data_IF_086616917190
#
_entry.id   IF_086616917190
#
_cell.length_a   1.000
_cell.length_b   1.000
_cell.length_c   1.000
_cell.angle_alpha   90.00
_cell.angle_beta   90.00
_cell.angle_gamma   90.00
#
_symmetry.space_group_name_H-M   'P 1'
#
loop_
_entity.id
_entity.type
_entity.pdbx_description
1 polymer ?
#
# COMPACT_ATOMS: atom_id res chain seq x y z
N UNK A 1 28.70 70.85 54.57
CA UNK A 1 27.45 70.10 54.89
C UNK A 1 27.62 69.65 52.83
N UNK A 2 27.69 68.57 52.76
CA UNK A 2 28.18 67.93 51.13
C UNK A 2 26.92 66.93 51.27
N UNK A 3 25.82 66.98 50.80
CA UNK A 3 24.24 66.26 50.53
C UNK A 3 24.99 65.15 49.46
N UNK A 4 25.32 63.97 49.64
CA UNK A 4 25.50 62.50 48.73
C UNK A 4 24.16 62.30 48.01
N UNK A 5 23.52 62.35 46.34
CA UNK A 5 22.44 62.08 46.25
C UNK A 5 22.83 60.36 45.65
N UNK A 6 22.55 59.64 46.52
CA UNK A 6 23.09 58.26 45.74
C UNK A 6 21.73 58.25 44.95
N UNK A 7 21.75 57.51 43.36
CA UNK A 7 20.98 56.95 42.50
C UNK A 7 21.29 55.57 41.95
N UNK A 8 19.53 55.11 42.34
CA UNK A 8 19.10 53.56 42.32
C UNK A 8 18.86 53.60 41.03
N UNK A 9 19.65 52.62 40.42
CA UNK A 9 20.09 52.51 38.48
C UNK A 9 19.20 51.02 38.31
N UNK A 10 17.78 50.97 38.47
CA UNK A 10 16.77 49.68 38.19
C UNK A 10 17.09 49.30 36.67
N UNK A 11 17.89 48.42 36.98
CA UNK A 11 18.58 47.16 35.78
C UNK A 11 17.01 46.19 35.05
N UNK A 12 16.59 46.84 33.91
CA UNK A 12 15.74 45.96 33.66
C UNK A 12 16.25 45.42 33.08
N UNK A 13 15.96 43.74 33.07
CA UNK A 13 16.44 42.27 32.75
C UNK A 13 15.39 42.16 31.15
N UNK A 14 15.75 42.92 30.08
CA UNK A 14 14.79 41.86 29.34
C UNK A 14 15.33 40.87 29.17
N UNK A 15 14.44 40.29 29.37
CA UNK A 15 13.90 38.39 28.88
C UNK A 15 14.19 38.55 27.34
N UNK A 16 15.25 38.56 26.66
CA UNK A 16 15.81 37.70 25.25
C UNK A 16 14.99 36.33 25.21
N UNK A 17 13.70 36.12 25.25
CA UNK A 17 13.34 34.75 24.06
C UNK A 17 13.17 34.35 22.96
N UNK A 18 14.80 33.09 23.64
CA UNK A 18 15.30 33.05 22.40
C UNK A 18 14.00 32.29 21.46
N UNK A 19 13.77 32.78 20.71
CA UNK A 19 12.64 31.94 19.75
C UNK A 19 13.81 30.71 19.33
N UNK A 20 13.62 29.85 19.64
CA UNK A 20 13.65 28.67 18.80
C UNK A 20 13.61 28.74 17.12
N UNK A 21 14.32 28.50 16.47
CA UNK A 21 13.79 27.99 15.04
C UNK A 21 13.31 27.25 15.08
N UNK A 22 12.27 27.30 14.19
CA UNK A 22 11.18 25.82 13.96
C UNK A 22 11.91 24.58 13.24
N UNK A 23 11.59 23.46 14.12
CA UNK A 23 12.51 21.96 13.06
C UNK A 23 11.56 21.88 11.60
N UNK A 24 12.20 21.86 10.41
CA UNK A 24 11.82 21.65 9.62
C UNK A 24 11.63 20.16 9.24
N UNK A 25 10.96 19.25 9.26
CA UNK A 25 10.57 17.86 9.05
C UNK A 25 10.82 17.60 7.08
N UNK A 26 11.60 17.03 6.93
CA UNK A 26 11.33 16.36 5.70
C UNK A 26 10.35 15.13 5.16
N UNK A 27 9.12 14.94 4.97
CA UNK A 27 8.56 14.36 4.62
C UNK A 27 8.42 13.25 3.32
N UNK A 28 8.93 12.10 3.27
CA UNK A 28 9.16 11.66 1.75
C UNK A 28 7.54 10.51 2.13
N UNK A 29 6.80 10.87 0.82
CA UNK A 29 5.50 9.81 0.73
C UNK A 29 5.40 9.43 -0.74
N UNK A 30 4.69 8.65 -0.89
CA UNK A 30 3.93 8.18 -2.38
C UNK A 30 2.77 9.22 -3.06
N UNK A 31 2.75 9.35 -4.09
CA UNK A 31 1.81 10.35 -4.46
C UNK A 31 0.65 9.48 -5.00
N UNK A 32 -0.28 9.26 -3.71
CA UNK A 32 -1.96 8.67 -3.99
C UNK A 32 -2.67 9.43 -2.95
N UNK A 33 -4.12 9.55 -3.22
CA UNK A 33 -5.18 10.24 -2.54
C UNK A 33 -4.60 10.50 -0.60
N UNK A 34 -4.99 9.75 -0.36
CA UNK A 34 -5.19 9.57 1.60
C UNK A 34 -3.75 10.23 1.08
N UNK A 35 -2.76 10.17 1.15
CA UNK A 35 -1.14 10.80 1.16
C UNK A 35 -1.35 12.41 1.01
N UNK A 36 -1.67 12.55 -0.40
CA UNK A 36 -2.32 14.01 -0.60
C UNK A 36 -3.37 14.59 0.63
N UNK A 37 -4.30 13.93 1.18
CA UNK A 37 -5.22 14.01 1.62
C UNK A 37 -4.90 14.88 2.88
N UNK A 38 -3.46 13.84 3.40
CA UNK A 38 -2.67 13.93 4.96
C UNK A 38 -2.19 15.63 4.72
N UNK A 39 -1.24 15.74 3.80
CA UNK A 39 -0.46 16.53 3.35
C UNK A 39 -1.47 17.81 3.13
N UNK A 40 -2.46 17.96 2.71
CA UNK A 40 -3.71 19.25 2.72
C UNK A 40 -4.10 19.35 4.09
N UNK A 41 -4.22 18.54 5.12
CA UNK A 41 -4.88 18.55 6.55
C UNK A 41 -3.55 18.58 7.08
N UNK A 42 -2.03 18.46 7.38
CA UNK A 42 -0.96 18.57 7.76
C UNK A 42 -0.87 20.03 8.41
N UNK A 43 -1.63 20.97 7.28
CA UNK A 43 -1.86 22.78 8.47
C UNK A 43 -1.94 22.09 9.99
N UNK A 44 -3.34 21.48 10.47
CA UNK A 44 -3.87 21.38 11.28
C UNK A 44 -2.30 20.97 12.47
N UNK A 45 -2.04 20.09 11.91
CA UNK A 45 -1.15 19.96 12.65
C UNK A 45 0.21 21.02 12.87
N UNK A 46 0.43 21.57 12.02
CA UNK A 46 1.74 22.75 12.06
C UNK A 46 0.81 24.02 13.32
N UNK A 47 -0.46 24.12 13.15
CA UNK A 47 -1.13 24.97 13.61
C UNK A 47 -0.80 25.14 15.29
N UNK A 48 -1.39 23.25 15.73
CA UNK A 48 -1.12 22.89 17.33
C UNK A 48 0.67 23.02 17.92
N UNK A 49 1.54 22.35 16.57
CA UNK A 49 2.94 22.75 16.64
C UNK A 49 3.86 23.26 15.85
N UNK A 50 3.61 24.97 16.35
CA UNK A 50 4.09 25.79 15.63
C UNK A 50 5.97 25.80 15.14
N UNK A 51 6.30 24.99 16.34
CA UNK A 51 7.88 24.72 16.50
C UNK A 51 8.23 23.51 15.03
N UNK A 52 6.95 22.55 14.56
CA UNK A 52 7.43 21.96 13.55
C UNK A 52 6.85 22.69 12.28
N UNK A 53 7.70 22.20 11.46
CA UNK A 53 7.41 22.74 9.74
C UNK A 53 7.43 21.28 8.85
N UNK A 54 6.24 21.17 8.15
CA UNK A 54 6.50 19.88 7.18
C UNK A 54 6.75 20.66 5.92
N UNK A 55 8.03 19.65 5.28
CA UNK A 55 8.63 19.97 3.80
C UNK A 55 7.93 18.47 3.62
N UNK A 56 7.33 18.34 2.63
CA UNK A 56 6.92 17.00 1.89
C UNK A 56 7.48 16.95 0.09
N UNK A 57 7.89 15.71 -0.02
CA UNK A 57 8.51 15.21 -0.74
C UNK A 57 7.61 13.75 -1.51
N UNK A 58 6.77 14.52 -2.42
CA UNK A 58 5.56 13.20 -2.96
C UNK A 58 6.20 12.86 -4.42
N UNK A 59 6.24 11.30 -4.60
CA UNK A 59 6.43 10.68 -5.44
C UNK A 59 6.13 9.75 -6.26
N UNK A 60 6.26 9.41 -7.08
CA UNK A 60 5.64 8.07 -7.81
C UNK A 60 6.37 7.22 -6.96
N UNK A 61 5.49 6.23 -6.95
CA UNK A 61 5.65 5.04 -5.77
C UNK A 61 7.15 3.93 -6.34
N UNK A 62 7.58 3.66 -7.38
CA UNK A 62 8.58 3.03 -7.49
C UNK A 62 9.74 4.11 -7.65
N UNK A 63 9.44 5.00 -7.65
CA UNK A 63 10.82 6.22 -7.44
C UNK A 63 10.98 6.48 -5.67
N UNK A 64 9.91 6.76 -5.12
CA UNK A 64 9.71 6.60 -3.14
C UNK A 64 10.88 5.50 -3.16
N UNK A 65 10.13 4.14 -4.02
CA UNK A 65 11.00 2.98 -3.13
C UNK A 65 12.13 2.89 -3.28
N UNK A 66 12.88 3.35 -4.53
CA UNK A 66 14.20 3.50 -4.86
C UNK A 66 15.16 4.95 -3.94
N UNK A 67 14.27 5.83 -4.19
CA UNK A 67 15.23 6.55 -3.02
C UNK A 67 15.28 6.65 -2.24
N UNK A 68 14.08 5.99 -0.92
CA UNK A 68 14.12 5.73 0.14
C UNK A 68 14.79 4.62 0.67
N UNK A 69 15.56 3.47 -0.18
CA UNK A 69 16.23 2.70 -0.18
C UNK A 69 17.54 3.00 -0.33
N UNK A 70 17.81 3.57 -0.85
CA UNK A 70 19.40 4.64 -1.56
C UNK A 70 19.80 5.23 -0.09
N UNK A 71 18.55 6.20 0.70
CA UNK A 71 18.73 6.43 1.38
C UNK A 71 19.31 6.41 2.90
N UNK A 72 18.33 5.36 2.81
CA UNK A 72 18.54 4.82 4.20
C UNK A 72 19.87 3.28 4.13
N UNK A 73 20.08 3.09 3.07
CA UNK A 73 20.85 2.31 2.88
C UNK A 73 22.47 2.94 3.13
N UNK A 74 22.49 4.36 2.59
CA UNK A 74 23.78 4.75 2.68
C UNK A 74 23.74 5.83 3.99
N UNK A 75 22.73 5.67 4.92
CA UNK A 75 22.66 6.95 6.07
C UNK A 75 22.46 8.08 5.65
N UNK A 76 21.82 8.47 4.44
CA UNK A 76 21.74 9.65 3.62
C UNK A 76 21.33 11.03 4.40
N UNK A 77 20.64 10.70 5.29
CA UNK A 77 19.32 11.42 6.85
C UNK A 77 18.97 12.48 5.52
N UNK A 78 18.33 12.39 4.05
CA UNK A 78 17.87 13.34 3.10
C UNK A 78 15.96 13.60 3.96
N UNK A 79 15.80 12.54 4.38
CA UNK A 79 14.28 12.33 5.29
C UNK A 79 14.03 12.29 6.80
N UNK A 80 13.30 12.59 7.78
CA UNK A 80 13.05 12.74 8.65
C UNK A 80 11.95 11.68 8.99
N UNK A 81 10.69 11.39 8.11
CA UNK A 81 9.83 10.92 8.22
C UNK A 81 9.36 10.16 6.61
N UNK A 82 9.42 8.67 6.77
CA UNK A 82 9.69 7.98 5.57
C UNK A 82 8.27 7.15 5.41
N UNK A 83 7.51 7.32 4.39
CA UNK A 83 6.25 6.36 4.16
C UNK A 83 6.78 5.29 3.49
N UNK A 84 6.22 4.32 4.44
CA UNK A 84 6.98 2.77 3.69
C UNK A 84 6.07 1.81 3.71
N UNK A 85 6.05 0.48 3.60
CA UNK A 85 5.39 -0.30 4.19
C UNK A 85 6.07 -1.73 5.02
N UNK A 86 4.92 -2.74 5.13
CA UNK A 86 5.50 -4.18 5.74
C UNK A 86 6.64 -4.53 5.74
N UNK A 87 7.11 -4.90 4.29
CA UNK A 87 8.20 -4.82 3.45
C UNK A 87 9.35 -4.01 3.84
N UNK A 88 9.75 -3.08 4.04
CA UNK A 88 10.67 -2.23 4.30
C UNK A 88 10.39 -1.96 5.95
N UNK A 89 9.81 -1.96 6.23
CA UNK A 89 9.39 -2.35 7.83
C UNK A 89 10.14 -2.99 8.63
N UNK A 90 9.62 -4.18 8.40
CA UNK A 90 10.26 -5.67 8.73
C UNK A 90 12.13 -6.16 8.61
N UNK A 91 12.15 -5.25 7.34
CA UNK A 91 13.93 -5.79 6.85
C UNK A 91 14.45 -4.67 7.51
N UNK A 92 14.28 -2.90 7.32
CA UNK A 92 15.31 -2.23 8.06
C UNK A 92 15.16 -1.86 9.82
N UNK A 93 13.54 -2.47 10.10
CA UNK A 93 13.85 -2.82 11.48
C UNK A 93 15.20 -3.47 11.85
N UNK A 94 14.52 -4.88 11.42
CA UNK A 94 15.69 -5.66 11.54
C UNK A 94 17.19 -5.77 11.51
N UNK A 95 18.07 -4.40 10.64
CA UNK A 95 18.87 -4.16 10.28
C UNK A 95 18.95 -2.78 11.42
N UNK A 96 18.37 -2.50 12.29
CA UNK A 96 18.44 -1.03 12.84
C UNK A 96 18.48 0.23 12.26
N UNK A 97 18.31 0.03 11.31
CA UNK A 97 18.30 1.52 10.04
C UNK A 97 16.61 1.88 10.39
N UNK A 98 16.13 1.62 11.36
CA UNK A 98 14.30 2.63 11.62
C UNK A 98 14.66 2.65 12.80
N UNK A 99 14.35 4.06 13.70
CA UNK A 99 14.26 4.29 14.62
C UNK A 99 12.95 3.55 15.41
N UNK A 100 13.25 2.77 16.89
CA UNK A 100 11.89 2.38 17.23
C UNK A 100 10.81 2.72 17.88
N UNK A 101 9.53 2.93 17.35
CA UNK A 101 7.79 3.42 18.26
C UNK A 101 7.68 3.40 19.21
N UNK A 102 8.43 3.40 20.15
CA UNK A 102 8.45 3.24 21.22
C UNK A 102 7.82 4.92 22.28
N UNK A 103 7.35 4.56 23.47
CA UNK A 103 6.98 5.62 24.21
C UNK A 103 6.24 6.61 23.35
N UNK A 104 4.84 6.31 23.20
CA UNK A 104 3.21 6.60 22.21
C UNK A 104 2.83 7.23 23.32
N UNK A 105 1.99 8.74 23.32
CA UNK A 105 1.36 8.61 24.14
C UNK A 105 0.02 7.64 24.21
N UNK A 106 -0.26 8.07 25.41
CA UNK A 106 -1.47 6.79 26.06
C UNK A 106 -2.54 7.04 25.44
N UNK A 107 -2.88 8.37 24.48
CA UNK A 107 -4.23 8.50 24.03
C UNK A 107 -3.62 7.75 22.78
N UNK A 108 -2.99 7.50 21.82
CA UNK A 108 -2.00 6.94 20.74
C UNK A 108 -3.30 5.16 20.63
N UNK A 109 -3.52 4.81 21.79
CA UNK A 109 -3.82 3.38 21.66
C UNK A 109 -3.81 2.11 20.80
N UNK A 110 -2.53 2.08 20.60
CA UNK A 110 -1.99 1.15 20.55
C UNK A 110 -2.60 0.18 20.28
N UNK A 111 -3.14 -0.40 21.64
CA UNK A 111 -4.04 -2.13 21.36
C UNK A 111 -5.69 -1.88 20.80
N UNK A 112 -5.65 -0.51 20.20
CA UNK A 112 -6.97 -0.50 19.23
C UNK A 112 -6.22 -0.95 17.72
N UNK A 113 -4.98 -1.18 17.67
CA UNK A 113 -4.71 -1.15 16.57
C UNK A 113 -4.73 -3.11 15.98
N UNK A 114 -5.43 -3.28 14.89
CA UNK A 114 -5.36 -4.81 14.16
C UNK A 114 -3.80 -5.57 14.46
N UNK A 115 -3.87 -6.48 15.30
CA UNK A 115 -3.00 -7.35 16.02
C UNK A 115 -1.76 -7.87 14.68
N UNK A 116 -2.62 -8.26 13.46
CA UNK A 116 -1.76 -8.72 12.52
C UNK A 116 -1.12 -7.93 11.30
N UNK A 117 -1.84 -6.13 11.85
CA UNK A 117 -1.41 -4.97 11.19
C UNK A 117 -0.16 -4.76 12.09
N UNK A 118 -0.33 -4.69 13.07
CA UNK A 118 1.16 -4.11 14.39
C UNK A 118 2.08 -5.17 13.94
N UNK A 119 1.91 -6.48 14.10
CA UNK A 119 3.14 -7.60 13.69
C UNK A 119 3.60 -7.55 12.42
N UNK A 120 2.87 -7.02 10.95
CA UNK A 120 3.77 -6.85 9.69
C UNK A 120 4.52 -5.94 9.92
N UNK A 121 4.72 -4.95 11.56
CA UNK A 121 5.08 -2.95 11.00
C UNK A 121 6.12 -3.61 12.52
N UNK A 122 6.16 -4.71 12.88
CA UNK A 122 7.45 -5.42 14.19
C UNK A 122 8.53 -5.92 13.75
N UNK A 123 9.57 -6.35 14.76
CA UNK A 123 10.19 -6.95 14.66
C UNK A 123 10.52 -7.21 16.07
N UNK A 124 10.77 -8.62 16.30
CA UNK A 124 10.73 -9.05 17.42
C UNK A 124 10.15 -8.37 18.90
N UNK A 125 8.96 -8.08 18.26
CA UNK A 125 7.86 -7.76 19.39
C UNK A 125 8.07 -6.41 19.44
N UNK A 126 9.12 -5.11 18.79
CA UNK A 126 9.28 -4.01 18.54
C UNK A 126 8.57 -3.72 17.50
N UNK A 127 7.78 -2.31 17.73
CA UNK A 127 7.17 -1.75 16.69
C UNK A 127 8.37 -0.62 15.64
N UNK A 128 8.34 -0.47 14.47
CA UNK A 128 9.01 0.30 13.92
C UNK A 128 8.78 1.15 12.83
N UNK A 129 6.98 1.27 12.32
CA UNK A 129 6.95 2.09 11.45
C UNK A 129 5.22 1.85 12.08
N UNK A 130 4.28 3.26 11.97
CA UNK A 130 2.99 3.73 12.92
C UNK A 130 2.28 3.17 11.92
N UNK A 131 1.06 2.51 11.78
CA UNK A 131 -0.02 2.07 10.43
C UNK A 131 -0.45 3.39 9.95
N UNK A 132 -0.36 3.99 8.71
CA UNK A 132 -1.48 5.33 8.33
C UNK A 132 -2.86 4.50 7.80
N UNK A 133 -2.86 3.51 7.05
CA UNK A 133 -3.98 2.79 7.08
C UNK A 133 -3.60 1.34 6.25
N UNK A 134 -4.31 0.36 6.35
CA UNK A 134 -4.15 -1.34 6.12
C UNK A 134 -5.15 -1.56 4.88
N UNK A 135 -4.42 -2.60 4.43
CA UNK A 135 -5.35 -2.76 3.08
C UNK A 135 -5.60 -4.25 2.70
N UNK A 136 -6.86 -5.03 2.23
CA UNK A 136 -6.39 -6.03 2.05
C UNK A 136 -6.37 -6.12 -0.16
N UNK A 137 -7.11 -7.27 -0.51
CA UNK A 137 -7.18 -6.55 -1.88
C UNK A 137 -8.82 -7.24 -2.10
N UNK A 138 -9.86 -6.70 -3.07
CA UNK A 138 -11.31 -6.78 -3.47
C UNK A 138 -11.58 -6.32 -4.93
N UNK A 139 -12.81 -6.91 -5.23
CA UNK A 139 -13.08 -6.52 -6.52
C UNK A 139 -14.12 -5.37 -6.89
N UNK A 140 -14.13 -4.67 -7.35
CA UNK A 140 -15.20 -3.33 -7.73
C UNK A 140 -15.60 -3.95 -9.21
N UNK A 141 -16.54 -3.66 -9.28
CA UNK A 141 -17.46 -4.11 -10.35
C UNK A 141 -18.65 -2.90 -10.65
N UNK A 142 -18.92 -2.90 -12.12
CA UNK A 142 -19.85 -1.76 -12.20
C UNK A 142 -21.45 -2.66 -12.60
N UNK A 143 -22.06 -2.32 -11.44
CA UNK A 143 -23.53 -3.07 -10.95
C UNK A 143 -24.52 -2.68 -12.00
N UNK A 144 -25.12 -1.91 -12.66
CA UNK A 144 -25.12 -1.13 -13.97
C UNK A 144 -24.92 -2.14 -15.55
N UNK A 145 -23.75 -2.55 -15.68
CA UNK A 145 -23.38 -2.71 -16.55
C UNK A 145 -23.50 -4.48 -16.64
N UNK A 146 -23.28 -4.92 -15.31
CA UNK A 146 -23.41 -6.24 -15.09
C UNK A 146 -25.17 -6.81 -15.40
N UNK A 147 -25.94 -5.65 -14.35
CA UNK A 147 -27.62 -5.86 -14.69
C UNK A 147 -27.64 -5.42 -16.17
N UNK A 148 -27.26 -4.50 -17.32
CA UNK A 148 -27.98 -4.66 -18.48
C UNK A 148 -27.18 -6.22 -19.51
N UNK A 149 -25.84 -6.86 -18.63
CA UNK A 149 -25.88 -7.82 -19.75
C UNK A 149 -26.57 -8.87 -19.32
N UNK A 150 -27.12 -8.96 -18.21
CA UNK A 150 -27.95 -10.51 -17.61
C UNK A 150 -27.05 -10.96 -16.29
N UNK A 151 -26.03 -10.21 -15.62
CA UNK A 151 -24.65 -10.86 -15.51
C UNK A 151 -25.07 -10.90 -14.02
N UNK A 152 -24.59 -11.57 -12.91
CA UNK A 152 -24.66 -11.26 -11.52
C UNK A 152 -22.93 -11.73 -10.87
N UNK A 153 -22.35 -11.25 -10.14
CA UNK A 153 -21.55 -11.04 -9.23
C UNK A 153 -21.80 -11.45 -8.37
N UNK A 154 -20.63 -13.09 -7.94
CA UNK A 154 -20.48 -13.80 -7.00
C UNK A 154 -20.49 -13.26 -6.11
N UNK A 155 -20.31 -13.69 -4.81
CA UNK A 155 -20.02 -13.18 -3.32
C UNK A 155 -18.28 -13.64 -3.47
N UNK A 156 -17.95 -14.90 -4.21
CA UNK A 156 -16.62 -15.30 -4.24
C UNK A 156 -16.24 -15.82 -5.63
N UNK A 157 -16.07 -14.97 -6.70
CA UNK A 157 -15.70 -15.06 -7.87
C UNK A 157 -14.37 -15.83 -7.89
N UNK A 158 -14.30 -16.35 -9.06
CA UNK A 158 -13.26 -17.03 -9.46
C UNK A 158 -12.89 -16.31 -10.49
N UNK A 159 -11.18 -16.54 -10.48
CA UNK A 159 -10.61 -15.87 -11.95
C UNK A 159 -11.14 -16.11 -12.91
N UNK A 160 -11.53 -17.17 -13.42
CA UNK A 160 -12.04 -17.99 -14.54
C UNK A 160 -13.68 -17.16 -15.21
N UNK A 161 -14.11 -17.06 -14.00
CA UNK A 161 -15.62 -16.36 -13.74
C UNK A 161 -15.34 -15.00 -14.55
N UNK A 162 -14.18 -14.05 -13.33
CA UNK A 162 -13.74 -12.92 -14.00
C UNK A 162 -13.20 -12.65 -15.04
N UNK A 163 -12.51 -13.39 -15.97
CA UNK A 163 -12.12 -13.44 -17.46
C UNK A 163 -13.49 -13.71 -18.27
N UNK A 164 -14.45 -14.59 -18.28
CA UNK A 164 -15.59 -15.12 -18.56
C UNK A 164 -16.87 -13.62 -18.64
N UNK A 165 -16.83 -12.95 -17.54
CA UNK A 165 -17.67 -11.91 -17.34
C UNK A 165 -17.05 -10.35 -18.05
N UNK A 166 -15.29 -10.31 -18.03
CA UNK A 166 -14.45 -9.42 -18.85
C UNK A 166 -14.73 -9.35 -20.31
N UNK A 167 -14.78 -10.96 -20.98
CA UNK A 167 -15.13 -11.11 -22.68
C UNK A 167 -16.35 -10.24 -22.52
N UNK A 168 -17.59 -10.37 -21.94
CA UNK A 168 -18.91 -10.28 -22.14
C UNK A 168 -19.29 -8.78 -21.88
N UNK A 169 -18.40 -8.13 -21.03
CA UNK A 169 -18.73 -6.59 -20.89
C UNK A 169 -17.55 -5.47 -21.79
N UNK A 170 -16.46 -6.45 -22.35
CA UNK A 170 -15.96 -5.87 -23.02
C UNK A 170 -15.82 -5.10 -24.56
N UNK A 171 -16.18 -3.90 -24.59
CA UNK A 171 -16.15 -3.27 -25.72
C UNK A 171 -15.46 -1.78 -26.59
N UNK A 172 -14.45 -2.41 -26.61
CA UNK A 172 -13.66 -1.08 -27.12
C UNK A 172 -14.02 0.27 -27.82
N UNK A 173 -14.80 -0.28 -28.80
CA UNK A 173 -15.54 0.63 -29.76
C UNK A 173 -16.31 1.75 -28.84
N UNK A 174 -16.93 1.41 -27.33
CA UNK A 174 -17.32 2.36 -26.52
C UNK A 174 -16.21 2.79 -25.36
N UNK A 175 -15.06 2.32 -25.35
CA UNK A 175 -13.92 2.77 -24.54
C UNK A 175 -14.12 2.16 -23.44
N UNK A 176 -15.19 0.72 -23.40
CA UNK A 176 -15.27 -0.22 -22.27
C UNK A 176 -14.20 -1.14 -22.06
N UNK A 177 -13.89 -1.44 -20.81
CA UNK A 177 -12.86 -2.60 -21.06
C UNK A 177 -13.62 -3.26 -20.33
N UNK A 178 -13.42 -4.49 -20.23
CA UNK A 178 -14.02 -6.23 -19.15
C UNK A 178 -13.55 -5.77 -18.06
N UNK A 179 -11.24 -5.75 -17.92
CA UNK A 179 -11.29 -5.33 -16.75
C UNK A 179 -10.20 -5.00 -16.63
N UNK A 180 -10.23 -4.05 -15.30
CA UNK A 180 -8.83 -3.30 -15.38
C UNK A 180 -7.65 -4.09 -14.19
N UNK A 181 -6.62 -4.29 -14.58
CA UNK A 181 -5.39 -5.07 -13.75
C UNK A 181 -3.86 -4.54 -13.40
N UNK A 182 -3.37 -4.59 -12.46
CA UNK A 182 -2.51 -3.75 -12.40
C UNK A 182 -1.16 -4.47 -13.94
N UNK A 183 -0.86 -3.85 -14.55
CA UNK A 183 0.20 -4.39 -15.93
C UNK A 183 1.61 -3.45 -15.18
N UNK A 184 1.61 -2.53 -14.99
CA UNK A 184 2.84 -1.46 -14.38
C UNK A 184 4.06 -1.77 -13.64
N UNK A 185 5.23 -2.62 -14.28
CA UNK A 185 6.31 -3.03 -13.93
C UNK A 185 6.47 -2.24 -12.39
N UNK A 186 6.83 -3.53 -11.21
CA UNK A 186 7.04 -3.12 -9.78
C UNK A 186 6.61 -3.84 -9.33
N UNK A 187 7.89 -4.03 -8.51
CA UNK A 187 7.42 -5.13 -7.19
C UNK A 187 6.59 -4.92 -6.19
N UNK A 188 6.08 -3.53 -5.67
CA UNK A 188 4.73 -2.85 -5.32
C UNK A 188 3.70 -2.67 -6.56
N UNK A 189 3.50 -2.74 -7.59
CA UNK A 189 2.47 -2.74 -8.71
C UNK A 189 2.06 -3.77 -9.01
N UNK A 190 2.87 -4.44 -10.61
CA UNK A 190 1.66 -5.21 -11.14
C UNK A 190 2.47 -6.95 -10.48
N UNK A 191 3.73 -6.67 -9.57
CA UNK A 191 3.82 -8.25 -8.99
C UNK A 191 3.53 -8.82 -7.52
N UNK A 192 2.92 -7.08 -6.86
CA UNK A 192 1.51 -7.36 -5.69
C UNK A 192 0.57 -7.74 -6.05
N UNK A 193 -0.24 -7.69 -7.52
CA UNK A 193 -1.69 -8.08 -8.09
C UNK A 193 -0.76 -9.91 -8.59
N UNK A 194 -0.28 -9.70 -9.63
CA UNK A 194 0.36 -10.97 -9.92
C UNK A 194 0.48 -12.43 -8.95
N UNK A 195 1.19 -11.93 -7.84
CA UNK A 195 1.59 -13.11 -6.89
C UNK A 195 0.40 -13.32 -6.02
N UNK A 196 -1.20 -12.96 -6.16
CA UNK A 196 -1.80 -13.14 -5.70
C UNK A 196 -2.56 -13.80 -6.46
N UNK A 197 -2.74 -13.14 -7.73
CA UNK A 197 -3.09 -14.29 -8.88
C UNK A 197 -2.68 -15.56 -8.82
N UNK A 198 -1.06 -15.84 -9.16
CA UNK A 198 -0.45 -16.79 -8.89
C UNK A 198 -0.78 -17.83 -7.66
N UNK A 199 -1.07 -17.21 -6.05
CA UNK A 199 -1.18 -17.83 -5.40
C UNK A 199 -2.69 -18.28 -4.88
N UNK A 200 -3.73 -17.76 -5.98
CA UNK A 200 -5.16 -18.63 -6.02
C UNK A 200 -5.18 -19.58 -7.18
N UNK A 201 -4.12 -19.53 -8.10
CA UNK A 201 -4.18 -20.89 -9.00
C UNK A 201 -2.91 -21.97 -8.27
N UNK A 202 -3.07 -21.65 -6.68
CA UNK A 202 -1.80 -22.40 -6.32
C UNK A 202 -0.39 -22.89 -6.45
N UNK A 203 0.09 -21.65 -6.95
CA UNK A 203 1.75 -21.54 -7.13
C UNK A 203 2.36 -20.90 -6.01
N UNK A 204 3.37 -20.69 -6.02
CA UNK A 204 4.09 -20.17 -5.27
C UNK A 204 5.49 -19.61 -5.45
N UNK A 205 6.21 -18.80 -5.02
CA UNK A 205 7.40 -18.28 -5.56
C UNK A 205 8.97 -19.45 -5.50
N UNK A 206 8.88 -19.54 -4.34
CA UNK A 206 9.88 -20.99 -3.70
C UNK A 206 9.61 -21.63 -3.39
N UNK A 207 10.01 -22.87 -3.55
CA UNK A 207 9.50 -24.18 -2.79
C UNK A 207 10.11 -24.41 -1.22
N UNK A 208 10.15 -25.08 -0.29
CA UNK A 208 10.68 -25.20 0.93
C UNK A 208 12.67 -24.98 1.19
N UNK A 209 13.09 -25.84 -0.01
CA UNK A 209 14.45 -25.58 -0.36
C UNK A 209 14.71 -24.22 -1.07
N UNK A 210 13.87 -23.37 -1.18
CA UNK A 210 14.57 -21.82 -2.03
C UNK A 210 14.79 -22.13 -3.51
N UNK A 211 14.21 -23.32 -3.86
CA UNK A 211 13.81 -23.28 -5.10
C UNK A 211 12.85 -22.61 -5.93
N UNK A 212 13.32 -21.50 -7.03
CA UNK A 212 12.15 -21.07 -7.52
C UNK A 212 11.31 -22.01 -8.59
N UNK A 213 9.80 -21.53 -8.33
CA UNK A 213 9.00 -22.56 -9.10
C UNK A 213 8.61 -22.13 -10.39
N UNK A 214 8.64 -21.02 -11.24
CA UNK A 214 8.26 -20.13 -12.17
C UNK A 214 8.20 -21.48 -13.76
N UNK A 215 8.36 -22.27 -13.29
CA UNK A 215 8.46 -23.17 -14.39
C UNK A 215 7.06 -24.30 -14.56
N UNK A 216 6.77 -24.17 -13.23
CA UNK A 216 5.63 -25.40 -12.98
C UNK A 216 4.48 -25.30 -13.53
N UNK A 217 3.39 -25.77 -13.55
CA UNK A 217 1.63 -25.59 -14.20
C UNK A 217 1.57 -24.49 -13.47
N UNK A 218 0.97 -24.70 -12.29
CA UNK A 218 0.65 -23.87 -11.56
C UNK A 218 0.93 -21.96 -12.16
N UNK A 219 2.24 -21.73 -12.02
CA UNK A 219 2.50 -20.78 -12.64
C UNK A 219 2.07 -20.25 -14.08
N UNK A 220 2.29 -21.51 -14.86
CA UNK A 220 2.26 -21.00 -16.00
C UNK A 220 0.35 -21.31 -16.29
N UNK A 221 -0.66 -21.19 -15.60
CA UNK A 221 -2.11 -21.02 -15.66
C UNK A 221 -2.01 -19.46 -15.64
N UNK A 222 -1.94 -19.38 -13.88
CA UNK A 222 -1.34 -17.97 -13.83
C UNK A 222 -1.03 -16.94 -14.65
N UNK A 223 0.10 -17.00 -15.21
CA UNK A 223 0.81 -16.14 -15.67
C UNK A 223 -0.25 -16.15 -17.23
N UNK A 224 -0.44 -17.09 -17.72
CA UNK A 224 -1.25 -17.22 -19.52
C UNK A 224 -2.94 -16.80 -18.74
N UNK A 225 -3.79 -16.89 -17.93
CA UNK A 225 -4.67 -16.34 -17.25
C UNK A 225 -4.76 -14.64 -17.38
N UNK A 226 -3.44 -14.21 -16.39
CA UNK A 226 -3.20 -12.94 -16.19
C UNK A 226 -3.29 -12.21 -17.64
N UNK A 227 -1.79 -12.79 -18.37
CA UNK A 227 -1.58 -12.20 -19.94
C UNK A 227 -2.34 -11.87 -20.82
N UNK A 228 -2.82 -13.13 -21.11
CA UNK A 228 -4.42 -13.32 -21.72
C UNK A 228 -5.27 -12.39 -21.76
N UNK A 229 -5.98 -12.04 -20.36
CA UNK A 229 -7.01 -11.45 -19.86
C UNK A 229 -7.09 -10.09 -20.12
N UNK A 230 -5.41 -9.67 -19.69
CA UNK A 230 -5.08 -8.03 -19.15
C UNK A 230 -5.20 -7.82 -20.56
N UNK A 231 -4.70 -8.69 -21.70
CA UNK A 231 -4.32 -8.30 -23.25
C UNK A 231 -5.35 -8.33 -24.22
N UNK A 232 -6.78 -8.83 -23.79
CA UNK A 232 -7.48 -9.01 -24.65
C UNK A 232 -8.44 -8.31 -24.16
N UNK A 233 -8.96 -7.90 -22.72
CA UNK A 233 -9.77 -7.46 -22.80
C UNK A 233 -9.80 -6.05 -21.41
N UNK A 234 -8.63 -6.20 -20.89
CA UNK A 234 -8.12 -4.90 -20.47
C UNK A 234 -8.01 -3.94 -21.25
N UNK A 235 -7.58 -1.92 -20.73
CA UNK A 235 -7.26 -0.67 -21.00
C UNK A 235 -5.83 -1.02 -22.63
N UNK A 236 -5.60 -0.32 -23.63
CA UNK A 236 -5.07 0.11 -24.30
C UNK A 236 -3.59 0.73 -23.08
N UNK A 237 -2.55 0.04 -23.41
CA UNK A 237 -1.40 0.54 -22.73
C UNK A 237 -1.27 -0.32 -20.97
N UNK A 238 -2.34 -1.04 -20.82
CA UNK A 238 -2.49 -2.12 -19.45
C UNK A 238 -1.07 -1.99 -18.73
N UNK A 239 -0.04 -2.51 -19.37
CA UNK A 239 1.41 -2.53 -19.26
C UNK A 239 1.99 -1.55 -18.42
N UNK A 240 1.39 -0.21 -18.60
CA UNK A 240 1.91 1.00 -17.91
C UNK A 240 1.00 1.35 -16.64
N UNK A 241 -0.31 0.72 -16.52
CA UNK A 241 -0.92 1.10 -15.37
C UNK A 241 -0.75 0.38 -14.27
N UNK A 242 -0.76 1.64 -13.01
CA UNK A 242 -0.54 0.83 -11.59
C UNK A 242 -1.88 1.14 -10.96
N UNK A 243 -2.00 1.24 -10.02
CA UNK A 243 -3.30 1.92 -8.57
C UNK A 243 -3.78 2.66 -9.28
N UNK A 244 -3.04 3.95 -9.32
CA UNK A 244 -4.07 5.36 -9.91
C UNK A 244 -4.30 5.42 -11.24
N UNK A 245 -3.99 5.22 -12.25
CA UNK A 245 -4.22 4.98 -13.85
C UNK A 245 -5.49 3.93 -13.69
N UNK A 246 -5.65 2.79 -13.24
CA UNK A 246 -6.61 1.98 -12.82
C UNK A 246 -7.94 2.64 -12.13
N UNK A 247 -7.61 3.49 -11.10
CA UNK A 247 -8.51 4.16 -9.88
C UNK A 247 -9.33 5.07 -11.11
N UNK A 248 -8.24 5.72 -12.16
CA UNK A 248 -8.88 6.88 -12.63
C UNK A 248 -9.89 6.23 -13.84
N UNK A 249 -8.92 5.19 -14.54
CA UNK A 249 -10.04 4.32 -15.46
C UNK A 249 -11.34 3.77 -14.73
N UNK A 250 -11.36 3.57 -13.43
CA UNK A 250 -12.49 2.97 -13.32
C UNK A 250 -13.69 4.03 -12.73
N UNK A 251 -12.79 4.90 -11.96
CA UNK A 251 -13.66 6.25 -11.96
C UNK A 251 -14.42 7.46 -12.88
N UNK A 252 -13.66 6.90 -14.40
CA UNK A 252 -14.56 7.48 -15.54
C UNK A 252 -15.31 6.89 -16.01
N UNK A 253 -15.79 5.55 -15.46
CA UNK A 253 -16.65 4.49 -15.77
C UNK A 253 -15.90 3.38 -17.18
N UNK A 254 -14.36 3.27 -17.37
CA UNK A 254 -14.05 2.50 -18.67
C UNK A 254 -13.60 1.42 -17.95
N UNK A 255 -13.75 1.17 -17.13
CA UNK A 255 -13.81 -0.76 -16.55
C UNK A 255 -14.70 -0.91 -15.78
N UNK A 256 -15.67 -2.26 -16.61
CA UNK A 256 -16.38 -2.77 -15.67
C UNK A 256 -16.11 -3.27 -14.54
N UNK A 257 -14.73 -4.03 -14.65
CA UNK A 257 -14.12 -4.68 -13.31
C UNK A 257 -12.87 -4.17 -13.08
N UNK A 258 -12.70 -4.03 -11.51
CA UNK A 258 -11.27 -3.80 -11.05
C UNK A 258 -10.88 -4.51 -10.24
N UNK A 259 -9.71 -5.36 -10.12
CA UNK A 259 -9.25 -6.03 -8.89
C UNK A 259 -8.16 -5.43 -8.33
N UNK A 260 -8.42 -5.21 -7.35
CA UNK A 260 -7.05 -4.10 -6.55
C UNK A 260 -7.21 -4.08 -4.69
N UNK A 261 -6.68 -2.75 -4.23
CA UNK A 261 -6.26 -2.74 -3.18
C UNK A 261 -7.85 -2.08 -2.45
N UNK A 262 -8.11 -2.69 -1.46
CA UNK A 262 -9.51 -2.15 -0.59
C UNK A 262 -9.56 -0.79 -0.44
N UNK A 263 -8.45 0.05 -0.42
CA UNK A 263 -8.70 1.51 -0.15
C UNK A 263 -9.25 2.30 -1.21
N UNK A 264 -9.08 1.37 -1.91
CA UNK A 264 -9.60 2.27 -3.18
C UNK A 264 -11.42 2.35 -2.96
N UNK A 265 -11.94 1.97 -2.28
CA UNK A 265 -13.44 2.10 -2.34
C UNK A 265 -13.86 3.54 -1.46
N UNK A 266 -13.35 4.18 -1.10
CA UNK A 266 -13.44 5.40 -0.55
C UNK A 266 -13.61 6.60 -2.03
N UNK A 267 -12.58 5.86 -2.44
CA UNK A 267 -12.22 6.73 -3.91
C UNK A 267 -13.37 6.46 -4.98
N UNK A 268 -13.86 5.57 -5.14
CA UNK A 268 -14.87 5.11 -6.21
C UNK A 268 -16.56 5.44 -5.39
N UNK A 269 -16.50 5.43 -4.67
CA UNK A 269 -18.21 6.06 -3.89
C UNK A 269 -17.55 7.21 -3.78
N UNK A 270 -16.77 8.42 -3.54
CA UNK A 270 -16.48 9.38 -3.68
C UNK A 270 -17.55 10.19 -5.25
N UNK A 271 -18.56 11.29 -5.26
CA UNK A 271 -19.08 11.71 -6.33
C UNK A 271 -18.24 12.97 -6.96
N UNK A 272 -17.40 13.62 -6.15
CA UNK A 272 -16.64 14.22 -6.50
C UNK A 272 -15.27 13.98 -7.24
N UNK A 273 -14.95 12.91 -7.25
CA UNK A 273 -13.88 12.30 -7.83
C UNK A 273 -14.27 11.37 -9.19
N UNK A 274 -15.39 10.09 -8.74
CA UNK A 274 -16.35 9.11 -9.71
C UNK A 274 -17.20 9.42 -10.19
N UNK A 275 -17.40 9.57 -11.73
CA UNK A 275 -18.30 9.28 -12.55
C UNK A 275 -19.49 8.08 -12.07
N UNK A 276 -19.12 6.65 -11.53
CA UNK A 276 -20.09 5.79 -11.10
C UNK A 276 -20.10 5.55 -9.71
N UNK A 277 -19.59 6.88 -8.89
CA UNK A 277 -19.97 6.05 -7.60
C UNK A 277 -21.35 5.26 -7.16
N UNK A 278 -22.39 5.92 -7.52
CA UNK A 278 -23.76 5.63 -7.41
C UNK A 278 -24.41 3.59 -8.17
N UNK A 279 -23.04 3.43 -8.79
CA UNK A 279 -23.05 1.97 -9.80
C UNK A 279 -21.53 1.24 -9.45
N UNK A 280 -21.39 1.50 -8.25
CA UNK A 280 -19.95 0.27 -7.62
C UNK A 280 -20.74 -0.66 -6.63
N UNK A 281 -20.19 -1.80 -7.31
CA UNK A 281 -20.43 -3.00 -6.31
C UNK A 281 -19.28 -3.74 -6.02
N UNK A 282 -19.04 -4.27 -4.86
CA UNK A 282 -18.02 -4.82 -4.26
C UNK A 282 -18.13 -6.26 -3.89
N UNK A 283 -17.34 -7.25 -4.27
CA UNK A 283 -17.00 -8.67 -3.87
C UNK A 283 -15.63 -8.65 -3.30
N UNK A 284 -15.46 -10.07 -3.05
CA UNK A 284 -13.69 -10.82 -2.56
C UNK A 284 -13.07 -11.10 -3.61
N UNK A 285 -12.09 -10.78 -3.46
CA UNK A 285 -10.83 -11.17 -4.36
C UNK A 285 -11.27 -12.38 -5.29
N UNK A 286 -10.71 -12.46 -6.61
CA UNK A 286 -11.16 -13.86 -6.44
C UNK A 286 -9.97 -14.94 -6.37
N UNK A 287 -10.83 -15.98 -6.47
CA UNK A 287 -10.19 -17.04 -6.34
C UNK A 287 -9.72 -17.83 -7.28
N UNK A 288 -9.23 -19.40 -7.41
CA UNK A 288 -9.28 -20.19 -8.28
C UNK A 288 -9.23 -21.71 -7.79
N UNK A 289 -8.01 -22.13 -8.02
CA UNK A 289 -7.81 -23.99 -7.36
C UNK A 289 -7.38 -23.31 -6.12
N UNK A 290 -7.34 -22.54 -5.26
CA UNK A 290 -7.40 -22.48 -3.32
C UNK A 290 -8.36 -20.86 -3.36
N UNK A 291 -8.19 -20.99 -2.31
CA UNK A 291 -9.02 -19.69 -1.37
C UNK A 291 -7.75 -19.00 -0.73
N UNK A 292 -6.49 -19.46 -1.27
CA UNK A 292 -5.55 -18.77 -0.19
C UNK A 292 -4.93 -17.58 -1.04
N UNK A 293 -4.13 -17.30 -0.57
CA UNK A 293 -3.51 -15.58 -0.88
C UNK A 293 -4.25 -14.83 -2.09
N UNK A 294 -5.98 -14.88 -2.11
CA UNK A 294 -6.17 -13.70 -2.57
C UNK A 294 -6.49 -12.50 -2.07
N UNK A 295 -7.07 -12.63 -0.76
CA UNK A 295 -6.91 -11.56 0.40
C UNK A 295 -5.13 -10.81 0.42
N UNK A 296 -4.57 -10.40 0.11
CA UNK A 296 -3.55 -9.36 0.75
C UNK A 296 -3.59 -9.00 2.24
N UNK A 297 -2.32 -8.41 2.95
CA UNK A 297 -1.93 -7.92 4.02
C UNK A 297 -0.99 -6.92 3.53
N UNK A 298 -1.49 -5.39 3.49
CA UNK A 298 -0.30 -4.20 2.83
C UNK A 298 -0.22 -3.72 4.20
N UNK A 299 0.29 -2.46 4.89
CA UNK A 299 -0.29 -1.33 5.05
C UNK A 299 0.92 -0.25 4.94
N UNK A 300 0.83 0.41 4.24
CA UNK A 300 1.35 2.27 4.54
C UNK A 300 1.69 2.33 5.77
N UNK A 301 2.40 3.20 5.93
CA UNK A 301 3.01 3.30 7.36
C UNK A 301 3.91 4.25 7.39
N UNK A 302 4.52 4.94 8.71
CA UNK A 302 5.22 6.04 9.13
C UNK A 302 6.43 5.71 10.07
N UNK A 303 7.59 5.75 9.21
CA UNK A 303 8.62 5.75 10.01
C UNK A 303 9.53 6.50 10.25
N UNK A 304 10.81 6.54 10.62
CA UNK A 304 11.78 7.49 11.04
C UNK A 304 13.04 6.52 11.22
N UNK A 305 14.05 7.03 10.03
CA UNK A 305 15.33 6.40 9.68
C UNK A 305 16.22 6.80 11.00
N UNK A 306 17.23 6.40 11.39
CA UNK A 306 18.12 6.42 12.21
C UNK A 306 19.03 7.87 12.33
N UNK A 307 18.89 7.76 10.83
CA UNK A 307 19.79 8.61 10.36
C UNK A 307 19.25 10.09 10.55
N UNK A 308 18.12 10.32 10.77
CA UNK A 308 17.44 12.04 11.16
C UNK A 308 17.99 12.26 12.57
N UNK A 309 17.87 13.66 12.93
CA UNK A 309 18.49 14.31 13.63
C UNK A 309 17.63 14.93 14.28
N UNK A 310 15.81 15.18 13.75
CA UNK A 310 14.95 15.18 14.67
C UNK A 310 13.48 13.93 14.82
N UNK A 311 14.28 12.98 15.40
CA UNK A 311 13.62 11.77 15.76
C UNK A 311 12.48 12.42 16.59
N UNK A 312 12.31 12.88 17.46
CA UNK A 312 11.63 13.96 18.76
C UNK A 312 10.29 14.34 17.97
N UNK A 313 10.10 15.34 16.84
CA UNK A 313 9.15 16.26 16.34
C UNK A 313 9.02 15.41 15.74
N UNK A 314 9.64 14.19 14.03
CA UNK A 314 9.02 13.30 13.50
C UNK A 314 8.18 12.23 14.12
N UNK A 315 8.37 12.05 15.64
CA UNK A 315 7.59 10.82 16.49
C UNK A 315 6.51 11.73 16.20
N UNK A 316 6.60 13.01 17.11
CA UNK A 316 4.94 13.28 16.96
C UNK A 316 4.35 13.78 16.19
N UNK A 317 4.56 14.08 15.19
CA UNK A 317 4.23 13.94 13.99
C UNK A 317 3.44 12.95 13.44
N UNK A 318 4.13 11.80 13.42
CA UNK A 318 3.77 10.38 12.85
C UNK A 318 2.83 10.19 13.61
N UNK A 319 3.24 10.07 15.19
CA UNK A 319 1.79 9.91 16.10
C UNK A 319 0.43 10.16 16.01
N UNK A 320 0.40 11.94 15.67
CA UNK A 320 -0.57 12.66 14.98
C UNK A 320 -1.28 11.86 13.74
N UNK A 321 -0.27 11.65 12.70
CA UNK A 321 -0.57 11.35 11.36
C UNK A 321 -1.39 9.92 11.17
N UNK A 322 -1.41 9.20 12.15
CA UNK A 322 -1.85 8.02 12.39
C UNK A 322 -3.06 7.70 13.92
N UNK A 323 -2.82 8.81 14.22
CA UNK A 323 -3.78 8.63 15.50
C UNK A 323 -5.49 8.86 15.25
N UNK A 324 -6.52 8.38 16.36
CA UNK A 324 -8.12 8.69 16.21
C UNK A 324 -8.21 10.02 15.48
N UNK A 325 -7.46 11.24 16.58
CA UNK A 325 -7.85 11.90 16.14
C UNK A 325 -7.84 12.87 14.45
N UNK A 326 -6.48 12.04 14.15
CA UNK A 326 -6.57 12.33 12.32
C UNK A 326 -7.61 11.94 12.02
N UNK A 327 -8.11 10.59 12.14
CA UNK A 327 -9.08 9.71 12.08
C UNK A 327 -10.65 10.68 11.64
N UNK A 328 -10.67 11.30 12.84
CA UNK A 328 -11.70 12.11 13.54
C UNK A 328 -11.81 13.47 12.50
N UNK A 329 -10.77 14.27 13.06
CA UNK A 329 -10.32 15.06 11.29
C UNK A 329 -10.45 14.93 9.73
N UNK A 330 -10.25 14.00 9.51
CA UNK A 330 -10.88 13.65 8.01
C UNK A 330 -12.07 13.01 7.73
N UNK A 331 -12.95 12.54 8.86
CA UNK A 331 -13.99 12.21 8.93
C UNK A 331 -14.88 13.59 8.98
N UNK A 332 -14.47 14.73 9.95
CA UNK A 332 -15.10 15.89 10.11
C UNK A 332 -15.08 16.78 8.47
N UNK A 333 -13.86 16.66 7.75
CA UNK A 333 -13.73 17.40 6.94
C UNK A 333 -13.83 17.18 5.42
N UNK A 334 -13.88 15.73 5.25
CA UNK A 334 -13.85 14.91 4.28
C UNK A 334 -15.18 14.16 4.13
N UNK A 335 -15.89 13.78 5.08
CA UNK A 335 -16.78 12.62 5.57
C UNK A 335 -16.31 11.36 6.08
N UNK A 336 -17.00 10.61 7.32
CA UNK A 336 -16.69 8.97 7.48
C UNK A 336 -16.17 8.59 6.44
N UNK A 337 -16.85 7.93 5.11
CA UNK A 337 -16.10 6.91 4.55
C UNK A 337 -14.69 7.12 3.73
N UNK A 338 -14.04 8.35 4.05
CA UNK A 338 -13.03 8.69 3.79
C UNK A 338 -12.06 8.49 4.87
N UNK A 339 -12.38 8.12 6.19
CA UNK A 339 -11.67 7.92 7.50
C UNK A 339 -10.63 6.85 6.39
N UNK A 340 -8.87 6.55 6.79
CA UNK A 340 -8.41 5.64 6.22
C UNK A 340 -8.86 4.30 6.84
N UNK A 341 -8.56 3.52 5.97
CA UNK A 341 -9.28 1.70 6.55
C UNK A 341 -8.28 0.86 7.17
N UNK A 342 -8.53 0.22 8.04
CA UNK A 342 -7.99 -0.86 8.01
C UNK A 342 -6.70 -0.93 9.29
N UNK A 343 -6.62 -0.01 9.87
CA UNK A 343 -5.48 -0.41 10.85
C UNK A 343 -6.23 -0.60 12.25
N UNK A 344 -7.70 0.44 12.82
CA UNK A 344 -7.85 0.20 13.91
C UNK A 344 -9.10 -0.34 14.18
N UNK A 345 -9.63 -1.45 15.02
CA UNK A 345 -10.84 -1.69 15.06
C UNK A 345 -11.70 -0.89 15.57
N UNK A 346 -11.78 0.47 16.10
CA UNK A 346 -12.70 1.73 16.39
C UNK A 346 -12.88 2.25 15.19
N UNK A 347 -12.14 1.91 13.80
CA UNK A 347 -12.49 2.45 12.67
C UNK A 347 -13.97 2.13 12.18
N UNK A 348 -14.52 0.88 12.32
CA UNK A 348 -15.41 -0.06 11.88
C UNK A 348 -16.87 0.28 12.90
N UNK A 349 -16.79 1.26 13.14
CA UNK A 349 -17.98 1.89 13.65
C UNK A 349 -19.42 1.61 13.40
N UNK A 350 -20.62 1.68 13.95
CA UNK A 350 -22.06 1.49 13.14
C UNK A 350 -21.82 2.62 12.32
N UNK A 351 -21.26 3.60 12.16
CA UNK A 351 -21.31 4.82 11.56
C UNK A 351 -20.88 5.05 10.40
N UNK A 352 -19.31 4.14 10.25
CA UNK A 352 -18.23 4.00 9.35
C UNK A 352 -19.00 3.04 8.23
N UNK A 353 -19.41 1.75 9.13
CA UNK A 353 -20.43 0.50 8.26
C UNK A 353 -21.38 1.38 7.53
N UNK A 354 -22.02 2.22 7.92
CA UNK A 354 -23.35 2.63 7.21
C UNK A 354 -22.78 3.65 6.31
N UNK A 355 -22.07 4.27 6.15
CA UNK A 355 -21.32 5.25 5.45
C UNK A 355 -20.51 4.50 4.06
N UNK A 356 -19.50 3.76 4.44
CA UNK A 356 -18.89 2.76 3.57
C UNK A 356 -19.74 1.81 3.23
N UNK A 357 -20.03 1.20 1.85
CA UNK A 357 -20.46 0.59 1.04
C UNK A 357 -19.66 -0.98 1.37
N UNK A 358 -18.54 -0.37 0.97
CA UNK A 358 -17.48 -1.26 1.13
C UNK A 358 -16.38 -2.20 1.73
N UNK A 359 -17.29 -1.28 3.47
CA UNK A 359 -16.36 -1.58 4.51
C UNK A 359 -16.04 -2.78 5.06
N UNK A 360 -17.84 -3.39 5.13
CA UNK A 360 -17.47 -5.36 5.01
C UNK A 360 -16.84 -6.06 4.54
N UNK A 361 -16.77 -5.77 3.26
CA UNK A 361 -15.64 -6.65 2.51
C UNK A 361 -14.63 -6.53 2.59
N UNK A 362 -13.97 -5.02 2.73
CA UNK A 362 -12.72 -4.68 2.96
C UNK A 362 -12.32 -5.64 4.19
N UNK A 363 -13.13 -5.18 5.82
CA UNK A 363 -13.03 -5.86 7.06
C UNK A 363 -12.46 -7.47 6.73
N UNK A 364 -13.35 -8.00 6.48
CA UNK A 364 -13.54 -9.31 6.04
C UNK A 364 -12.61 -10.26 5.30
N UNK A 365 -11.75 -9.07 4.65
CA UNK A 365 -10.63 -9.52 3.48
C UNK A 365 -9.23 -9.55 4.29
N UNK A 366 -9.08 -8.57 5.18
CA UNK A 366 -8.28 -7.95 6.15
C UNK A 366 -8.45 -9.05 6.86
N UNK A 367 -8.86 -9.49 7.42
CA UNK A 367 -9.20 -10.83 8.81
C UNK A 367 -9.06 -11.73 8.20
N UNK A 368 -9.04 -12.03 6.65
CA UNK A 368 -9.11 -13.70 5.94
C UNK A 368 -7.30 -13.61 5.22
N UNK A 369 -6.92 -12.40 5.67
CA UNK A 369 -5.02 -11.99 5.13
C UNK A 369 -4.29 -13.68 6.16
N UNK A 370 -3.75 -14.22 5.15
CA UNK A 370 -2.79 -15.20 6.26
C UNK A 370 -1.08 -15.04 4.97
N UNK A 371 -0.70 -14.38 5.74
CA UNK A 371 0.73 -13.99 5.23
C UNK A 371 2.11 -14.93 5.96
N UNK A 372 1.26 -16.31 6.53
CA UNK A 372 2.35 -16.77 7.18
C UNK A 372 2.16 -18.39 6.55
N UNK A 373 1.01 -18.32 5.34
CA UNK A 373 0.80 -19.43 4.63
C UNK A 373 -0.15 -18.94 3.51
N UNK A 374 0.59 -18.11 2.70
CA UNK A 374 -0.47 -17.45 1.62
C UNK A 374 -0.47 -18.40 0.50
N UNK A 375 0.33 -19.17 0.35
CA UNK A 375 -0.52 -20.18 -0.88
C UNK A 375 -0.79 -21.89 -0.43
N UNK A 376 -0.95 -22.46 -1.20
CA UNK A 376 -1.74 -23.73 -0.58
C UNK A 376 -0.73 -24.80 -0.09
N UNK A 377 0.20 -24.66 -1.02
CA UNK A 377 1.59 -25.30 -0.68
C UNK A 377 2.29 -24.87 0.53
N UNK A 378 3.13 -25.27 1.42
CA UNK A 378 4.29 -24.40 2.23
C UNK A 378 5.17 -23.67 1.92
N UNK A 379 5.31 -22.73 2.04
CA UNK A 379 6.67 -21.68 2.04
C UNK A 379 7.35 -21.55 3.08
N UNK A 380 8.38 -21.29 2.12
CA UNK A 380 9.81 -21.07 3.73
C UNK A 380 9.69 -19.29 3.78
N UNK A 381 8.80 -18.22 3.43
CA UNK A 381 8.60 -17.16 3.34
C UNK A 381 7.49 -16.87 4.27
N UNK A 382 7.44 -15.57 4.47
CA UNK A 382 6.49 -14.59 4.82
C UNK A 382 5.83 -13.60 3.84
N UNK A 383 4.39 -13.33 3.34
CA UNK A 383 3.80 -12.24 2.90
C UNK A 383 3.04 -13.24 2.00
N UNK A 384 2.25 -12.09 0.98
CA UNK A 384 1.00 -12.67 0.27
C UNK A 384 1.23 -12.22 -1.62
N UNK A 385 1.39 -10.81 -1.15
CA UNK A 385 1.34 -10.12 -2.40
C UNK A 385 2.95 -9.74 -2.84
N UNK A 386 3.72 -10.05 -1.74
CA UNK A 386 5.30 -9.77 -1.26
C UNK A 386 6.43 -11.61 -0.77
N UNK A 387 7.39 -11.41 -1.14
CA UNK A 387 8.32 -12.07 -0.32
C UNK A 387 8.74 -11.61 0.92
N UNK A 388 9.38 -11.34 1.56
CA UNK A 388 9.85 -10.94 2.65
C UNK A 388 10.88 -11.86 3.04
N UNK A 389 11.89 -11.16 2.05
CA UNK A 389 13.49 -11.31 1.94
C UNK A 389 13.79 -10.13 1.32
N UNK A 390 15.07 -9.81 1.14
CA UNK A 390 15.82 -8.50 0.85
C UNK A 390 16.14 -9.03 -0.14
N UNK A 391 16.34 -9.69 -1.22
CA UNK A 391 16.62 -9.75 -2.37
C UNK A 391 15.35 -9.43 -2.99
N UNK A 392 13.98 -9.60 -2.71
CA UNK A 392 12.63 -9.72 -3.68
C UNK A 392 12.43 -8.47 -3.98
N UNK A 393 13.17 -7.06 -3.83
CA UNK A 393 12.96 -5.68 -4.29
C UNK A 393 13.23 -5.82 -5.49
N UNK A 394 14.67 -6.41 -6.03
CA UNK A 394 14.83 -6.94 -7.12
C UNK A 394 14.86 -7.83 -7.90
N UNK A 395 14.46 -8.81 -7.28
CA UNK A 395 13.97 -9.83 -7.80
C UNK A 395 12.33 -9.69 -8.73
N UNK A 396 11.62 -9.08 -7.37
CA UNK A 396 10.52 -8.46 -8.16
C UNK A 396 10.46 -7.42 -9.35
N UNK A 397 11.11 -6.84 -8.98
CA UNK A 397 11.44 -5.26 -10.26
C UNK A 397 11.76 -5.99 -11.88
N UNK A 398 12.52 -7.16 -11.65
CA UNK A 398 12.88 -7.48 -12.97
C UNK A 398 12.24 -8.78 -13.15
N UNK A 399 11.18 -9.42 -12.56
CA UNK A 399 10.03 -10.34 -12.76
C UNK A 399 8.82 -9.79 -13.08
N UNK A 400 8.82 -8.35 -13.12
CA UNK A 400 7.65 -7.29 -13.11
C UNK A 400 7.31 -7.19 -14.10
N UNK A 401 9.29 -6.54 -14.68
CA UNK A 401 9.50 -6.65 -16.55
C UNK A 401 9.35 -7.14 -16.78
N UNK A 402 9.90 -8.38 -16.83
CA UNK A 402 9.13 -9.65 -17.70
C UNK A 402 8.15 -9.65 -18.39
N UNK A 403 6.93 -9.64 -16.98
CA UNK A 403 5.25 -9.83 -16.98
C UNK A 403 4.89 -8.51 -18.35
N UNK A 404 5.39 -7.31 -18.05
CA UNK A 404 4.98 -6.24 -18.32
C UNK A 404 5.46 -6.47 -20.29
N UNK A 405 6.84 -6.64 -20.31
CA UNK A 405 7.18 -7.54 -21.71
C UNK A 405 6.36 -8.35 -22.32
N UNK A 406 5.73 -9.17 -21.86
CA UNK A 406 5.02 -10.34 -22.12
C UNK A 406 3.61 -9.84 -22.38
N UNK A 407 3.27 -8.89 -21.70
CA UNK A 407 1.73 -8.12 -21.93
C UNK A 407 1.89 -7.39 -22.94
N UNK A 408 2.89 -6.75 -23.72
CA UNK A 408 3.09 -5.93 -25.17
C UNK A 408 3.40 -7.00 -25.98
N UNK A 409 3.05 -8.34 -25.92
CA UNK A 409 3.67 -9.54 -27.01
C UNK A 409 5.00 -9.09 -27.29
N UNK A 410 5.94 -8.86 -26.79
CA UNK A 410 7.06 -8.57 -26.78
C UNK A 410 7.61 -10.03 -26.58
N UNK A 411 7.33 -10.88 -25.82
CA UNK A 411 7.48 -11.76 -24.95
C UNK A 411 6.64 -13.00 -24.99
N UNK A 412 6.77 -14.50 -25.43
CA UNK A 412 5.82 -15.12 -25.34
C UNK A 412 5.66 -15.91 -24.06
N UNK A 413 4.74 -16.47 -23.21
CA UNK A 413 4.48 -16.59 -21.40
C UNK A 413 5.56 -17.44 -21.07
N UNK A 414 5.79 -18.61 -21.94
CA UNK A 414 6.59 -19.80 -21.50
C UNK A 414 7.97 -19.26 -21.94
N UNK A 415 8.44 -18.69 -22.34
CA UNK A 415 9.88 -17.78 -22.87
C UNK A 415 10.24 -16.77 -21.99
N UNK A 416 8.62 -15.87 -21.24
CA UNK A 416 9.31 -15.26 -19.99
C UNK A 416 9.28 -16.59 -18.70
N UNK A 417 8.55 -17.34 -18.42
CA UNK A 417 8.30 -17.77 -17.16
C UNK A 417 9.91 -18.87 -16.76
N UNK A 418 10.09 -18.73 -18.16
CA UNK A 418 12.17 -19.87 -17.97
C UNK A 418 13.14 -18.35 -18.12
N UNK A 419 12.76 -17.20 -18.57
CA UNK A 419 13.63 -16.51 -18.20
C UNK A 419 13.59 -16.17 -16.48
N UNK A 420 12.45 -15.90 -16.22
CA UNK A 420 12.56 -15.55 -14.65
C UNK A 420 12.58 -16.61 -13.81
N UNK A 421 12.75 -17.83 -13.97
CA UNK A 421 13.22 -19.11 -13.34
C UNK A 421 14.50 -18.86 -13.37
N UNK A 422 15.02 -18.74 -14.35
CA UNK A 422 16.70 -18.80 -14.23
C UNK A 422 17.37 -17.64 -13.93
N UNK A 423 16.64 -15.46 -14.03
CA UNK A 423 17.65 -15.10 -13.53
C UNK A 423 17.14 -15.11 -12.12
N UNK A 424 15.95 -15.34 -11.23
CA UNK A 424 15.64 -15.55 -10.14
C UNK A 424 16.48 -16.81 -9.07
N UNK A 425 16.29 -17.84 -10.31
CA UNK A 425 17.76 -18.64 -9.45
C UNK A 425 19.11 -18.13 -9.21
N UNK A 426 19.24 -17.69 -10.07
CA UNK A 426 20.86 -17.13 -10.13
C UNK A 426 20.72 -15.90 -9.27
N UNK A 427 20.16 -14.75 -8.81
CA UNK A 427 19.92 -14.10 -7.88
C UNK A 427 19.78 -15.10 -6.48
N UNK A 428 19.20 -16.17 -5.96
CA UNK A 428 18.98 -16.98 -5.06
C UNK A 428 20.37 -17.19 -4.52
N UNK A 429 20.96 -18.12 -5.55
CA UNK A 429 22.44 -18.55 -5.42
C UNK A 429 23.01 -17.45 -5.07
N UNK A 430 23.44 -16.00 -5.70
CA UNK A 430 24.14 -15.31 -5.23
C UNK A 430 23.88 -14.22 -3.75
N UNK A 431 22.85 -14.83 -3.57
CA UNK A 431 22.28 -14.23 -1.93
C UNK A 431 22.96 -15.36 -0.93
N UNK A 432 23.46 -16.36 -1.84
CA UNK A 432 23.37 -18.06 -0.62
C UNK A 432 22.59 -18.61 -0.27
N UNK A 433 21.58 -18.74 -1.23
CA UNK A 433 20.29 -19.68 -0.52
C UNK A 433 20.54 -20.99 -1.40
N UNK A 434 20.35 -22.02 -0.85
CA UNK A 434 19.69 -22.43 0.33
C UNK A 434 20.11 -21.87 1.62
N UNK A 435 19.77 -21.51 2.52
CA UNK A 435 20.37 -20.73 4.06
C UNK A 435 20.75 -21.90 4.71
#
# INVERSE_FOLDING_TARGET
MKISHLLLGTACMASLGVTQAAETLTVATVNNADMIRMQRLSKTFEEKHPDIKLNWVVLEENVLRQRLTTDIATQGGQFDVLTIGMYEASLWGAKGWLAPMTDLPASYNLDDVFPSVREGLSVDGTLYALPFYAESSMTYYRTDLFEQAGLEMPEHPTWTQMADFAEKLHKPGDEQYGICLRGKAGWGENMALVTTVANAFGARWFDEKWQPEFTGPEWTQAAKFYVDTLSKYGPPGASSNGFNENLALFNSGKCAMWVDATVAGSFVTDESQSKVADKVGFTFAPHETTDKGSAWLYSWALAIPTSSQQKDAAKTFAAWATSKDYAELVAKTDGVANVPPGTRESTYSEEYMAAAPFAKIALESLKQADPASPSAKPVPYVGIQLVTIPEFQAIGTQVGKMFAAALTGQMPVEQMLTAVQQSTTREMKRAGYPK
#
